data_IF_640679213137
#
_entry.id   IF_640679213137
#
_cell.length_a   1.000
_cell.length_b   1.000
_cell.length_c   1.000
_cell.angle_alpha   90.00
_cell.angle_beta   90.00
_cell.angle_gamma   90.00
#
_symmetry.space_group_name_H-M   'P 1'
#
loop_
_entity.id
_entity.type
_entity.pdbx_description
1 polymer ?
#
# COMPACT_ATOMS: atom_id res chain seq x y z
N UNK A 1 4.56 -13.59 -8.67
CA UNK A 1 3.71 -14.35 -8.40
C UNK A 1 3.69 -13.09 -6.55
N UNK A 2 2.40 -13.40 -6.06
CA UNK A 2 2.23 -13.10 -5.07
C UNK A 2 2.27 -13.78 -3.83
N UNK A 3 2.68 -13.30 -2.96
CA UNK A 3 2.76 -14.43 -1.31
C UNK A 3 2.09 -13.87 -0.86
N UNK A 4 1.11 -15.28 -0.17
CA UNK A 4 0.04 -15.56 0.96
C UNK A 4 0.24 -15.43 2.16
N UNK A 5 -0.82 -14.62 2.38
CA UNK A 5 -0.80 -14.25 4.21
C UNK A 5 -0.94 -15.39 5.15
N UNK A 6 -0.31 -15.14 6.22
CA UNK A 6 -0.17 -15.63 7.73
C UNK A 6 -1.30 -14.82 8.60
N UNK A 7 -1.99 -15.87 9.20
CA UNK A 7 -3.01 -15.40 9.83
C UNK A 7 -2.61 -15.50 11.31
N UNK A 8 -2.27 -14.72 12.39
CA UNK A 8 -1.99 -15.19 13.62
C UNK A 8 -3.04 -14.15 14.35
N UNK A 9 -3.76 -14.78 15.08
CA UNK A 9 -4.50 -14.00 16.50
C UNK A 9 -5.54 -12.98 15.67
N UNK A 10 -5.83 -13.15 14.75
CA UNK A 10 -6.67 -12.00 13.43
C UNK A 10 -6.06 -11.14 13.09
N UNK A 11 -4.73 -11.20 13.08
CA UNK A 11 -4.07 -10.06 12.38
C UNK A 11 -3.49 -11.27 11.31
N UNK A 12 -3.69 -10.37 9.98
CA UNK A 12 -3.14 -10.79 8.75
C UNK A 12 -1.78 -10.29 8.36
N UNK A 13 -0.61 -11.08 8.27
CA UNK A 13 0.58 -10.63 7.74
C UNK A 13 1.62 -11.37 6.91
N UNK A 14 2.78 -10.78 6.40
CA UNK A 14 3.48 -11.63 5.37
C UNK A 14 5.09 -11.60 6.26
N UNK A 15 5.73 -12.24 6.20
CA UNK A 15 7.25 -12.64 6.67
C UNK A 15 7.73 -12.01 5.51
N UNK A 16 9.15 -11.14 5.27
CA UNK A 16 9.61 -10.94 4.50
C UNK A 16 10.28 -12.16 3.79
N UNK A 17 11.01 -12.61 4.34
CA UNK A 17 11.61 -14.00 4.22
C UNK A 17 11.04 -14.97 3.50
N UNK A 18 10.02 -15.09 3.63
CA UNK A 18 8.91 -15.86 2.64
C UNK A 18 8.39 -15.40 1.38
N UNK A 19 8.77 -13.65 1.26
CA UNK A 19 8.57 -13.48 -0.38
C UNK A 19 9.87 -13.79 -0.96
N UNK A 20 9.24 -14.00 -2.43
CA UNK A 20 10.23 -14.09 -3.49
C UNK A 20 11.47 -13.25 -3.46
N UNK A 21 12.64 -12.95 -3.86
CA UNK A 21 13.59 -12.10 -3.62
C UNK A 21 13.59 -11.28 -4.21
N UNK A 22 12.68 -11.07 -5.87
CA UNK A 22 12.84 -9.82 -6.33
C UNK A 22 11.35 -9.08 -5.51
N UNK A 23 10.92 -9.09 -4.13
CA UNK A 23 10.09 -8.76 -3.56
C UNK A 23 10.77 -8.34 -2.29
N UNK A 24 11.78 -9.02 -1.75
CA UNK A 24 12.37 -9.14 -0.69
C UNK A 24 13.56 -7.86 -1.11
N UNK A 25 14.13 -7.38 -2.12
CA UNK A 25 15.01 -6.47 -2.39
C UNK A 25 14.60 -5.34 -2.27
N UNK A 26 12.88 -5.26 -3.13
CA UNK A 26 12.48 -3.66 -2.83
C UNK A 26 11.69 -3.33 -1.35
N UNK A 27 11.40 -4.38 -0.83
CA UNK A 27 10.91 -4.49 0.87
C UNK A 27 11.58 -4.42 1.60
N UNK A 28 13.26 -4.53 1.63
CA UNK A 28 14.22 -4.15 2.71
C UNK A 28 14.51 -3.08 2.73
N UNK A 29 14.45 -2.45 1.98
CA UNK A 29 14.54 -0.86 1.68
C UNK A 29 13.29 -0.15 2.49
N UNK A 30 12.38 -0.84 2.54
CA UNK A 30 11.07 -0.26 3.16
C UNK A 30 10.92 -0.87 4.54
N UNK A 31 12.23 -0.17 5.14
CA UNK A 31 12.03 -0.55 6.56
C UNK A 31 10.45 0.20 7.70
N UNK A 32 10.32 1.09 7.11
CA UNK A 32 8.85 1.62 7.71
C UNK A 32 8.04 1.32 8.35
N UNK A 33 7.30 0.32 6.61
CA UNK A 33 6.28 -0.96 7.25
C UNK A 33 6.80 -2.16 8.03
N UNK A 34 8.02 -2.07 7.93
CA UNK A 34 8.25 -3.79 9.13
C UNK A 34 7.51 -3.44 10.67
N UNK A 35 6.17 -4.68 11.08
CA UNK A 35 6.07 -4.78 12.45
C UNK A 35 6.72 -5.95 12.66
N UNK A 36 6.94 -5.85 14.17
CA UNK A 36 7.29 -6.75 14.74
C UNK A 36 5.96 -7.63 15.34
N UNK A 37 5.96 -8.84 15.34
CA UNK A 37 5.13 -9.30 16.05
C UNK A 37 5.27 -10.58 17.00
N UNK A 38 4.99 -10.66 17.90
CA UNK A 38 5.12 -11.15 19.42
C UNK A 38 4.32 -13.11 19.02
N UNK A 39 5.01 -14.36 18.16
CA UNK A 39 3.66 -15.10 18.02
C UNK A 39 4.72 -16.11 18.97
N UNK A 40 3.53 -17.14 19.60
CA UNK A 40 3.96 -17.96 20.38
C UNK A 40 5.14 -17.72 21.26
N UNK A 41 5.61 -16.41 21.83
CA UNK A 41 6.55 -16.06 22.67
C UNK A 41 8.23 -15.68 22.09
N UNK A 42 7.87 -16.10 20.99
CA UNK A 42 9.10 -15.60 19.84
C UNK A 42 8.96 -13.79 19.24
N UNK A 43 9.93 -13.27 19.22
CA UNK A 43 9.65 -11.85 18.58
C UNK A 43 10.00 -11.85 17.18
N UNK A 44 9.29 -12.35 16.27
CA UNK A 44 9.42 -12.28 14.87
C UNK A 44 9.03 -10.77 14.11
N UNK A 45 10.55 -10.44 13.84
CA UNK A 45 10.34 -9.18 13.51
C UNK A 45 10.28 -9.32 12.14
N UNK A 46 10.52 -8.33 10.86
CA UNK A 46 10.37 -8.25 9.63
C UNK A 46 9.52 -8.51 8.86
N UNK A 47 7.96 -8.33 9.33
CA UNK A 47 6.88 -8.66 9.36
C UNK A 47 5.98 -7.57 8.80
N UNK A 48 5.43 -7.43 7.57
CA UNK A 48 4.40 -6.77 7.30
C UNK A 48 2.94 -7.05 7.37
N UNK A 49 2.23 -6.29 7.27
CA UNK A 49 0.89 -6.21 7.69
C UNK A 49 0.18 -6.97 6.15
N UNK A 50 -0.56 -8.16 6.09
CA UNK A 50 -1.00 -7.89 4.73
C UNK A 50 -1.64 -6.95 3.94
N UNK A 51 -2.34 -6.31 4.38
CA UNK A 51 -3.01 -4.56 4.05
C UNK A 51 -2.28 -3.58 3.27
N UNK A 52 -0.97 -3.57 3.81
CA UNK A 52 -0.07 -2.86 3.54
C UNK A 52 0.75 -3.45 1.99
N UNK A 53 1.20 -4.60 2.32
CA UNK A 53 1.69 -5.74 1.25
C UNK A 53 1.06 -5.52 0.30
N UNK A 54 -0.90 -5.57 0.36
CA UNK A 54 -1.18 -5.53 -0.96
C UNK A 54 -1.26 -4.65 -1.54
N UNK A 55 -1.35 -3.41 -0.50
CA UNK A 55 -1.12 -1.83 -1.36
C UNK A 55 -0.19 -1.77 -2.12
N UNK A 56 0.71 -2.00 -0.84
CA UNK A 56 2.46 -1.62 -1.76
C UNK A 56 2.73 -2.68 -3.43
N UNK A 57 2.05 -3.82 -3.05
CA UNK A 57 2.27 -4.83 -4.19
C UNK A 57 1.65 -4.59 -5.75
N UNK A 58 -0.02 -3.76 -5.20
CA UNK A 58 -0.67 -3.88 -6.37
C UNK A 58 0.07 -2.54 -7.13
N UNK A 59 0.20 -1.64 -6.00
CA UNK A 59 0.61 0.04 -6.49
C UNK A 59 2.35 0.63 -6.81
N UNK A 60 3.11 -0.37 -6.06
CA UNK A 60 4.36 0.00 -6.31
C UNK A 60 4.96 -1.42 -7.08
N UNK A 61 4.64 -2.31 -6.97
CA UNK A 61 5.73 -3.76 -7.17
C UNK A 61 4.76 -4.15 -8.73
N UNK A 62 3.68 -4.08 -9.01
CA UNK A 62 2.66 -4.71 -10.15
C UNK A 62 2.67 -3.50 -11.34
N UNK A 63 2.90 -2.20 -10.87
CA UNK A 63 2.86 -0.82 -11.50
C UNK A 63 4.17 -0.59 -12.10
N UNK A 64 5.19 -1.32 -11.42
CA UNK A 64 6.47 -1.61 -12.44
C UNK A 64 7.11 -2.35 -13.45
N UNK A 65 5.96 -3.67 -13.51
CA UNK A 65 5.91 -4.68 -14.39
C UNK A 65 5.05 -4.25 -15.49
N UNK A 66 4.23 -3.30 -15.36
CA UNK A 66 3.49 -2.64 -16.71
C UNK A 66 3.60 -1.52 -17.12
N UNK A 67 4.03 -0.83 -18.18
CA UNK A 67 4.28 0.64 -18.42
C UNK A 67 2.25 1.28 -18.56
N UNK A 68 2.28 1.90 -17.28
CA UNK A 68 1.17 2.90 -17.64
C UNK A 68 -0.20 2.83 -18.01
N UNK A 69 -1.43 2.65 -17.44
CA UNK A 69 -2.40 2.57 -17.93
C UNK A 69 -3.10 2.18 -16.79
N UNK A 70 -3.94 3.72 -15.48
CA UNK A 70 -5.27 4.50 -15.97
C UNK A 70 -5.15 4.60 -14.54
N UNK A 71 -5.11 6.35 -14.08
CA UNK A 71 -6.88 6.25 -14.44
C UNK A 71 -7.88 5.73 -13.51
N UNK A 72 -8.60 6.79 -12.17
CA UNK A 72 -9.37 7.03 -12.43
C UNK A 72 -9.70 7.60 -11.06
N UNK A 73 -9.77 9.35 -10.82
CA UNK A 73 -10.76 9.85 -10.02
C UNK A 73 -11.50 9.82 -8.86
N UNK A 74 -11.27 10.98 -7.60
CA UNK A 74 -12.85 11.09 -6.52
C UNK A 74 -12.11 12.27 -6.72
N UNK A 75 -12.63 13.52 -7.35
CA UNK A 75 -13.92 14.33 -6.75
C UNK A 75 -14.11 14.51 -5.48
N UNK A 76 -14.33 16.01 -5.15
CA UNK A 76 -15.17 16.60 -4.56
C UNK A 76 -15.18 18.05 -4.76
N UNK A 77 -16.34 18.20 -5.33
CA UNK A 77 -16.75 19.96 -5.89
C UNK A 77 -16.45 21.22 -4.93
N UNK A 78 -15.86 22.06 -5.00
CA UNK A 78 -16.30 23.38 -4.63
C UNK A 78 -16.86 24.09 -5.59
N UNK A 79 -18.68 24.25 -6.10
CA UNK A 79 -18.53 25.16 -6.57
C UNK A 79 -17.71 26.70 -6.58
N UNK A 80 -17.61 27.16 -7.73
CA UNK A 80 -17.44 28.83 -7.69
C UNK A 80 -18.76 29.42 -8.50
N UNK A 81 -19.52 29.36 -7.98
CA UNK A 81 -20.86 30.75 -8.70
C UNK A 81 -20.13 31.51 -9.26
N UNK A 82 -20.36 32.12 -10.16
CA UNK A 82 -20.07 33.13 -10.71
C UNK A 82 -21.59 33.91 -10.37
N UNK A 83 -21.12 34.68 -9.09
CA UNK A 83 -21.85 36.09 -8.49
C UNK A 83 -21.03 37.01 -9.56
N UNK A 84 -21.37 37.83 -10.43
CA UNK A 84 -21.52 38.86 -11.43
C UNK A 84 -22.76 39.93 -11.62
N UNK A 85 -22.98 40.03 -10.35
CA UNK A 85 -23.96 41.87 -11.12
C UNK A 85 -23.29 42.39 -10.57
N UNK A 86 -23.28 43.20 -11.28
CA UNK A 86 -23.32 44.85 -11.69
C UNK A 86 -21.80 45.74 -12.16
N UNK A 87 -21.30 45.95 -12.96
CA UNK A 87 -20.74 47.37 -12.92
C UNK A 87 -21.15 47.90 -14.35
N UNK A 88 -21.81 48.94 -13.88
CA UNK A 88 -22.43 50.73 -14.29
C UNK A 88 -21.80 50.51 -15.66
N UNK A 89 -22.61 50.91 -16.54
CA UNK A 89 -22.78 52.28 -17.53
C UNK A 89 -23.93 53.29 -18.23
#
# INVERSE_FOLDING_TARGET
>A
MKADRKIFKGIEYVQLQELPLAQQDKLVSRNDLFIKIMIEGKVVGQCIQYKDYNFWYENVFRTRITPVKETIVSEVARDMEPDLALEKY
#
